data_IF_033275808059
#
_entry.id   IF_033275808059
#
_cell.length_a   1.000
_cell.length_b   1.000
_cell.length_c   1.000
_cell.angle_alpha   90.00
_cell.angle_beta   90.00
_cell.angle_gamma   90.00
#
_symmetry.space_group_name_H-M   'P 1'
#
loop_
_entity.id
_entity.type
_entity.pdbx_description
1 polymer ?
#
# COMPACT_ATOMS: atom_id res chain seq x y z
N UNK A 1 -29.39 -10.27 -35.81
CA UNK A 1 -28.04 -11.19 -35.29
C UNK A 1 -27.60 -10.67 -33.97
N UNK A 2 -27.46 -11.48 -33.13
CA UNK A 2 -27.29 -12.14 -32.20
C UNK A 2 -26.75 -11.05 -30.84
N UNK A 3 -27.51 -10.24 -29.95
CA UNK A 3 -27.20 -9.27 -28.77
C UNK A 3 -26.18 -10.27 -27.77
N UNK A 4 -24.86 -10.12 -27.87
CA UNK A 4 -24.29 -10.40 -26.94
C UNK A 4 -24.58 -10.21 -25.31
N UNK A 5 -24.99 -10.81 -24.75
CA UNK A 5 -25.50 -10.71 -23.13
C UNK A 5 -24.36 -10.32 -22.41
N UNK A 6 -23.86 -9.21 -21.85
CA UNK A 6 -23.22 -9.29 -20.69
C UNK A 6 -23.59 -10.41 -19.32
N UNK A 7 -22.61 -11.00 -19.38
CA UNK A 7 -22.50 -11.89 -18.02
C UNK A 7 -22.49 -11.03 -16.79
N UNK A 8 -23.80 -10.54 -16.61
CA UNK A 8 -24.19 -9.99 -15.03
C UNK A 8 -23.89 -11.32 -13.83
N UNK A 9 -23.14 -11.32 -13.30
CA UNK A 9 -23.04 -12.05 -11.99
C UNK A 9 -24.45 -11.68 -11.21
N UNK A 10 -25.53 -12.58 -11.11
CA UNK A 10 -27.02 -12.14 -10.68
C UNK A 10 -26.71 -12.21 -9.08
N UNK A 11 -27.33 -11.19 -8.69
CA UNK A 11 -28.45 -11.58 -7.37
C UNK A 11 -28.03 -12.35 -6.12
N UNK A 12 -27.23 -11.91 -5.36
CA UNK A 12 -26.49 -12.79 -4.45
C UNK A 12 -26.43 -11.19 -3.70
N UNK A 13 -26.28 -11.27 -1.74
CA UNK A 13 -26.21 -10.64 -1.20
C UNK A 13 -24.86 -10.13 -1.43
N UNK A 14 -24.51 -9.22 -1.76
CA UNK A 14 -23.19 -8.54 -1.98
C UNK A 14 -22.06 -8.81 -0.76
N UNK A 15 -20.94 -9.53 -0.73
CA UNK A 15 -20.60 -9.46 0.18
C UNK A 15 -19.51 -8.19 0.32
N UNK A 16 -19.05 -8.07 1.77
CA UNK A 16 -19.08 -6.83 2.14
C UNK A 16 -17.13 -6.74 1.16
N UNK A 17 -16.47 -5.81 0.18
CA UNK A 17 -15.80 -5.58 -0.65
C UNK A 17 -14.26 -5.34 0.99
N UNK A 18 -13.76 -6.33 0.53
CA UNK A 18 -12.45 -6.17 1.14
C UNK A 18 -11.24 -6.00 0.29
N UNK A 19 -10.59 -4.76 0.79
CA UNK A 19 -9.49 -4.17 0.34
C UNK A 19 -8.38 -4.77 0.37
N UNK A 20 -7.71 -4.39 -0.87
CA UNK A 20 -6.50 -4.78 -1.51
C UNK A 20 -5.30 -5.26 -0.55
N UNK A 21 -4.97 -3.77 0.71
CA UNK A 21 -4.40 -3.59 1.57
C UNK A 21 -4.74 -4.86 2.55
N UNK A 22 -5.73 -5.09 3.22
CA UNK A 22 -6.69 -5.77 4.06
C UNK A 22 -6.28 -6.90 3.71
N UNK A 23 -6.66 -7.52 2.34
CA UNK A 23 -6.49 -8.75 1.88
C UNK A 23 -4.58 -9.12 1.72
N UNK A 24 -3.73 -7.86 1.47
CA UNK A 24 -2.35 -8.59 1.84
C UNK A 24 -1.89 -8.28 3.10
N UNK A 25 -2.68 -7.64 4.32
CA UNK A 25 -1.83 -8.07 5.47
C UNK A 25 -1.31 -6.55 5.57
N UNK A 26 -1.29 -5.56 4.66
CA UNK A 26 -0.48 -3.94 4.57
C UNK A 26 -1.07 -2.91 4.94
N UNK A 27 -0.35 -2.13 5.89
CA UNK A 27 -0.61 -0.84 6.28
C UNK A 27 -1.14 0.29 4.80
N UNK A 28 -0.01 0.20 4.57
CA UNK A 28 0.20 1.16 2.67
C UNK A 28 -0.84 0.77 2.06
N UNK A 29 -1.30 1.65 1.22
CA UNK A 29 -2.68 1.99 0.18
C UNK A 29 -2.34 1.49 -1.04
N UNK A 30 -2.42 -0.27 -1.11
CA UNK A 30 -2.11 -0.83 -2.30
C UNK A 30 -2.54 0.05 -3.96
N UNK A 31 -4.09 0.22 -3.64
CA UNK A 31 -4.98 0.88 -4.65
C UNK A 31 -4.30 1.99 -5.08
N UNK A 32 -3.73 2.78 -4.05
CA UNK A 32 -3.16 4.31 -4.32
C UNK A 32 -1.91 3.79 -5.42
N UNK A 33 -1.12 2.94 -5.09
CA UNK A 33 0.44 2.51 -5.38
C UNK A 33 -0.07 2.25 -7.16
N UNK A 34 -1.37 1.08 -7.20
CA UNK A 34 -1.55 0.52 -8.15
C UNK A 34 -1.72 2.01 -8.97
N UNK A 35 -2.58 2.74 -8.55
CA UNK A 35 -3.09 4.07 -9.42
C UNK A 35 -1.78 5.04 -10.08
N UNK A 36 -0.86 5.17 -8.83
CA UNK A 36 0.57 6.02 -9.68
C UNK A 36 0.96 5.11 -10.48
N UNK A 37 1.41 4.01 -10.24
CA UNK A 37 2.22 2.93 -11.32
C UNK A 37 1.86 3.07 -12.69
N UNK A 38 0.18 3.14 -12.34
CA UNK A 38 -0.34 3.45 -14.31
C UNK A 38 -0.02 4.26 -14.63
N UNK A 39 -0.15 5.76 -13.55
CA UNK A 39 -0.16 6.83 -13.99
C UNK A 39 1.09 7.47 -14.17
N UNK A 40 2.38 7.15 -13.79
CA UNK A 40 3.73 7.05 -13.70
C UNK A 40 4.07 6.58 -15.71
N UNK A 41 3.26 5.89 -16.44
CA UNK A 41 4.22 4.99 -17.20
C UNK A 41 4.92 4.12 -17.48
N UNK A 42 5.42 4.10 -16.07
CA UNK A 42 6.67 2.91 -15.97
C UNK A 42 6.52 1.25 -17.22
N UNK A 43 5.52 1.26 -17.94
CA UNK A 43 5.04 0.31 -18.57
C UNK A 43 3.60 -0.29 -19.25
N UNK A 44 3.62 -0.46 -20.24
CA UNK A 44 2.49 -0.48 -21.16
C UNK A 44 1.26 -1.18 -20.14
N UNK A 45 1.70 -2.64 -19.17
CA UNK A 45 0.76 -2.96 -18.04
C UNK A 45 1.57 -2.96 -17.12
N UNK A 46 0.72 -3.14 -15.65
CA UNK A 46 1.42 -3.48 -14.70
C UNK A 46 0.65 -4.62 -14.11
N UNK A 47 1.64 -5.33 -13.99
CA UNK A 47 1.02 -7.22 -13.05
C UNK A 47 0.24 -6.90 -11.51
N UNK A 48 -0.93 -7.50 -11.48
CA UNK A 48 -1.72 -7.31 -10.09
C UNK A 48 -1.17 -7.55 -9.03
N UNK A 49 0.02 -8.27 -9.33
CA UNK A 49 1.30 -8.35 -8.11
C UNK A 49 2.51 -7.06 -7.81
N UNK A 50 2.44 -6.46 -8.73
CA UNK A 50 3.51 -5.44 -8.26
C UNK A 50 3.48 -4.19 -7.50
N UNK A 51 2.05 -3.66 -7.59
CA UNK A 51 1.57 -2.90 -6.15
C UNK A 51 1.10 -3.18 -5.23
N UNK A 52 1.26 -4.68 -5.23
CA UNK A 52 1.28 -5.16 -3.37
C UNK A 52 2.99 -5.31 -3.12
N UNK A 53 3.61 -6.14 -3.89
CA UNK A 53 5.16 -6.22 -3.42
C UNK A 53 5.60 -4.63 -3.03
N UNK A 54 5.63 -3.61 -4.11
CA UNK A 54 6.02 -2.30 -3.90
C UNK A 54 5.69 -1.79 -2.99
N UNK A 55 4.11 -1.80 -2.30
CA UNK A 55 3.36 -1.24 -1.17
C UNK A 55 4.50 -2.23 0.28
N UNK A 56 4.47 -3.25 0.18
CA UNK A 56 5.27 -3.97 1.34
C UNK A 56 7.20 -3.44 1.53
N UNK A 57 7.70 -3.57 0.27
CA UNK A 57 8.17 -2.64 0.31
C UNK A 57 8.54 -1.40 0.77
N UNK A 58 7.96 -0.69 0.80
CA UNK A 58 7.47 0.83 1.27
C UNK A 58 7.41 1.18 2.39
N UNK A 59 6.45 0.30 3.00
CA UNK A 59 5.77 -0.42 4.76
C UNK A 59 7.02 -0.60 5.20
N UNK A 60 7.96 -1.52 5.03
CA UNK A 60 8.96 -1.82 5.34
C UNK A 60 10.08 -0.82 5.87
N UNK A 61 10.28 -0.45 4.78
CA UNK A 61 11.58 0.94 4.93
C UNK A 61 10.78 2.16 5.38
N UNK A 62 9.38 2.15 5.78
CA UNK A 62 8.87 3.29 6.48
C UNK A 62 9.42 2.49 7.93
N UNK A 63 8.71 1.67 8.26
CA UNK A 63 8.94 1.29 10.00
C UNK A 63 10.23 1.02 9.95
N UNK A 64 10.76 0.68 9.76
CA UNK A 64 12.58 0.38 9.88
C UNK A 64 13.03 1.94 10.26
N UNK A 65 12.67 2.79 9.11
CA UNK A 65 13.47 4.10 9.54
C UNK A 65 12.70 4.78 11.02
N UNK A 66 11.44 4.39 11.18
CA UNK A 66 10.51 5.13 12.10
C UNK A 66 10.98 4.10 13.38
N UNK A 67 11.26 2.95 13.64
CA UNK A 67 12.05 2.19 14.56
C UNK A 67 12.76 2.96 15.42
N UNK A 68 13.71 3.34 14.31
CA UNK A 68 15.03 3.55 14.61
C UNK A 68 15.08 5.00 15.20
N UNK A 69 14.16 5.72 14.36
CA UNK A 69 14.33 7.05 14.83
C UNK A 69 13.59 7.55 16.02
N UNK A 70 12.32 6.06 16.63
CA UNK A 70 11.92 6.47 17.62
C UNK A 70 12.46 6.05 18.87
N UNK A 71 13.49 5.40 18.58
CA UNK A 71 14.51 4.83 20.02
C UNK A 71 15.42 6.03 20.04
N UNK A 72 15.83 6.54 18.60
CA UNK A 72 16.44 7.63 18.93
C UNK A 72 16.02 8.97 19.64
N UNK A 73 14.14 9.21 19.70
CA UNK A 73 13.83 10.01 19.86
C UNK A 73 13.58 9.88 21.87
N UNK A 74 13.13 8.62 21.65
CA UNK A 74 13.26 7.69 23.72
C UNK A 74 14.21 8.23 24.10
N UNK A 75 15.79 7.59 23.60
CA UNK A 75 16.99 7.80 24.42
C UNK A 75 17.11 9.52 24.38
N UNK A 76 16.77 10.71 23.39
CA UNK A 76 16.59 11.78 23.91
C UNK A 76 15.47 12.27 25.05
N UNK A 77 14.82 11.44 25.68
CA UNK A 77 13.71 11.78 26.49
C UNK A 77 12.48 12.19 25.51
N UNK A 78 13.00 12.27 24.23
CA UNK A 78 11.03 12.96 23.81
C UNK A 78 9.93 11.54 22.95
N UNK A 79 9.34 12.25 23.21
CA UNK A 79 7.90 11.44 22.86
C UNK A 79 7.36 11.71 21.18
N UNK A 80 7.98 12.43 20.73
CA UNK A 80 7.92 13.08 19.18
C UNK A 80 9.00 13.04 18.53
N UNK A 81 9.31 11.70 17.04
CA UNK A 81 9.82 12.31 16.31
C UNK A 81 10.22 13.39 15.67
N UNK A 82 11.95 14.19 15.74
CA UNK A 82 12.06 15.36 14.62
C UNK A 82 12.84 14.62 13.95
N UNK A 83 13.28 16.04 12.45
CA UNK A 83 14.04 15.71 11.83
C UNK A 83 15.64 15.42 12.47
N UNK A 84 15.83 15.40 13.64
CA UNK A 84 17.13 15.41 13.81
C UNK A 84 17.35 13.51 14.21
N UNK A 85 15.86 12.99 15.03
CA UNK A 85 16.15 11.65 14.94
C UNK A 85 16.44 10.68 13.97
N UNK A 86 15.95 11.59 12.77
CA UNK A 86 15.72 10.64 11.33
C UNK A 86 16.98 10.55 11.05
N UNK A 87 18.04 11.83 11.30
CA UNK A 87 19.37 11.83 10.91
C UNK A 87 20.50 10.63 11.77
N UNK A 88 19.93 10.74 12.99
CA UNK A 88 20.76 9.95 14.02
C UNK A 88 20.43 8.66 14.16
N UNK A 89 19.45 8.33 13.43
CA UNK A 89 18.69 6.45 12.47
C UNK A 89 19.37 6.25 11.87
#
# INVERSE_FOLDING_TARGET
>A
MDGSKKGGRKGGAKKKAVTKSIRAGLQFPVGRIARFLKKGRYAKRVGTGAPVYLAAVMEYLAAEVLELAGNAARDNKKNRIIPRHVLLA
#
